data_IF_872907767831
#
_entry.id   IF_872907767831
#
_cell.length_a   1.000
_cell.length_b   1.000
_cell.length_c   1.000
_cell.angle_alpha   90.00
_cell.angle_beta   90.00
_cell.angle_gamma   90.00
#
_symmetry.space_group_name_H-M   'P 1'
#
loop_
_entity.id
_entity.type
_entity.pdbx_description
1 polymer ?
#
# COMPACT_ATOMS: atom_id res chain seq x y z
N UNK A 1 -13.25 -4.98 -35.62
CA UNK A 1 -11.20 -4.73 -35.21
C UNK A 1 -10.76 -3.46 -34.31
N UNK A 2 -11.19 -2.41 -34.37
CA UNK A 2 -10.77 -1.27 -33.71
C UNK A 2 -11.42 -1.53 -31.90
N UNK A 3 -12.10 -1.79 -31.91
CA UNK A 3 -12.28 -1.77 -30.33
C UNK A 3 -11.68 -2.22 -29.61
N UNK A 4 -11.16 -3.48 -29.73
CA UNK A 4 -10.30 -4.58 -29.38
C UNK A 4 -9.11 -4.30 -28.97
N UNK A 5 -8.68 -3.63 -30.06
CA UNK A 5 -7.22 -2.84 -30.07
C UNK A 5 -7.13 -1.57 -29.16
N UNK A 6 -7.99 -0.89 -28.76
CA UNK A 6 -8.39 0.45 -27.53
C UNK A 6 -8.07 -0.42 -26.43
N UNK A 7 -9.04 -1.26 -26.36
CA UNK A 7 -9.13 -2.31 -24.63
C UNK A 7 -7.48 -2.77 -24.27
N UNK A 8 -7.00 -2.94 -25.69
CA UNK A 8 -5.80 -4.03 -25.26
C UNK A 8 -4.59 -2.98 -25.19
N UNK A 9 -4.22 -1.61 -25.60
CA UNK A 9 -3.72 -1.06 -25.37
C UNK A 9 -3.84 0.18 -23.85
N UNK A 10 -5.45 0.37 -23.51
CA UNK A 10 -5.41 0.81 -22.17
C UNK A 10 -5.11 -0.26 -21.00
N UNK A 11 -4.86 -1.54 -21.13
CA UNK A 11 -4.69 -2.53 -20.23
C UNK A 11 -2.89 -2.79 -20.15
N UNK A 12 -2.65 -2.59 -21.33
CA UNK A 12 -0.74 -2.29 -21.24
C UNK A 12 -0.37 -1.07 -20.78
N UNK A 13 -1.38 0.20 -20.94
CA UNK A 13 -0.89 1.43 -20.43
C UNK A 13 -1.03 1.22 -19.07
N UNK A 14 -2.31 0.82 -17.93
CA UNK A 14 -2.35 0.14 -16.71
C UNK A 14 -1.14 -0.44 -16.02
N UNK A 15 -0.62 -1.45 -17.19
CA UNK A 15 0.76 -2.37 -17.19
C UNK A 15 1.99 -1.41 -16.64
N UNK A 16 2.27 -0.83 -17.74
CA UNK A 16 3.42 -0.06 -18.16
C UNK A 16 3.42 0.79 -16.60
N UNK A 17 2.37 1.71 -16.46
CA UNK A 17 2.43 2.19 -15.53
C UNK A 17 2.70 1.62 -13.64
N UNK A 18 2.44 0.26 -13.65
CA UNK A 18 3.23 -0.48 -12.49
C UNK A 18 4.34 -0.99 -13.09
N UNK A 19 5.29 -1.06 -13.93
CA UNK A 19 6.28 -1.11 -14.46
C UNK A 19 7.43 -0.37 -14.48
N UNK A 20 6.79 0.86 -13.79
CA UNK A 20 8.27 1.73 -13.34
C UNK A 20 8.95 0.90 -12.49
N UNK A 21 10.75 1.16 -12.73
CA UNK A 21 11.78 0.21 -12.52
C UNK A 21 11.89 0.23 -10.95
N UNK A 22 11.92 -0.91 -10.77
CA UNK A 22 12.89 -1.19 -9.01
C UNK A 22 14.09 -1.03 -9.33
N UNK A 23 14.46 0.13 -10.33
CA UNK A 23 16.23 0.74 -10.07
C UNK A 23 16.59 1.52 -9.35
N UNK A 24 16.71 1.44 -8.44
CA UNK A 24 17.20 2.30 -7.01
C UNK A 24 17.59 0.76 -6.72
N UNK A 25 18.95 0.17 -7.16
CA UNK A 25 19.66 -1.12 -6.58
C UNK A 25 21.30 -0.46 -7.39
N UNK A 26 21.98 0.49 -6.94
CA UNK A 26 23.29 -0.01 -6.93
C UNK A 26 23.65 0.79 -6.21
N UNK A 27 23.42 1.69 -5.42
CA UNK A 27 24.58 2.12 -4.15
C UNK A 27 25.43 1.39 -3.38
N UNK A 28 26.53 1.17 -3.69
CA UNK A 28 27.59 0.27 -3.14
C UNK A 28 27.90 0.80 -1.74
N UNK A 29 27.12 -0.02 -0.98
CA UNK A 29 27.16 0.30 0.57
C UNK A 29 27.70 -0.97 1.00
N UNK A 30 28.40 -0.69 1.85
CA UNK A 30 28.92 -1.80 2.93
C UNK A 30 27.67 -2.21 3.54
N UNK A 31 26.98 -3.45 4.12
CA UNK A 31 25.77 -3.21 4.55
C UNK A 31 25.62 -1.77 5.52
N UNK A 32 24.88 -2.01 6.46
CA UNK A 32 24.62 -1.52 7.73
C UNK A 32 25.62 -1.90 9.02
N UNK A 33 26.37 -1.12 10.11
CA UNK A 33 27.10 -1.75 10.84
C UNK A 33 26.69 -2.48 11.66
N UNK A 34 25.42 -2.61 12.17
CA UNK A 34 24.59 -2.99 13.12
C UNK A 34 23.41 -3.58 12.45
N UNK A 35 22.94 -5.06 12.54
CA UNK A 35 21.89 -5.29 11.77
C UNK A 35 20.07 -4.87 12.94
N UNK A 36 20.40 -5.02 14.57
CA UNK A 36 19.42 -4.60 15.54
C UNK A 36 20.13 -4.08 16.35
N UNK A 37 18.92 -2.78 16.92
CA UNK A 37 19.29 -2.04 18.28
C UNK A 37 18.84 -2.90 19.26
N UNK A 38 18.95 -3.09 20.39
CA UNK A 38 18.48 -3.40 21.50
C UNK A 38 18.16 -2.56 22.89
N UNK A 39 17.14 -2.47 23.29
CA UNK A 39 16.75 -1.47 24.51
C UNK A 39 16.26 -2.28 25.34
N UNK A 40 16.41 -1.96 26.52
CA UNK A 40 15.19 -2.65 27.41
C UNK A 40 13.96 -1.69 27.36
N UNK A 41 12.75 -3.16 27.86
CA UNK A 41 11.28 -2.93 27.49
C UNK A 41 10.64 -2.10 28.69
N UNK A 42 11.03 -1.89 29.76
CA UNK A 42 10.71 -1.19 31.11
C UNK A 42 10.91 0.21 31.36
N UNK A 43 11.60 0.90 30.30
CA UNK A 43 11.73 2.57 30.50
C UNK A 43 11.66 2.85 28.88
N UNK A 44 10.58 3.71 28.96
CA UNK A 44 10.14 4.28 27.41
C UNK A 44 11.31 5.33 26.92
N UNK A 45 12.17 6.13 28.17
CA UNK A 45 13.06 6.61 27.31
C UNK A 45 14.34 6.32 26.79
N UNK A 46 14.66 5.14 26.96
CA UNK A 46 15.61 4.44 26.02
C UNK A 46 15.63 4.43 25.08
N UNK A 47 13.97 3.69 24.65
CA UNK A 47 13.49 3.68 22.80
C UNK A 47 13.27 5.00 22.37
N UNK A 48 13.08 5.54 23.55
CA UNK A 48 12.96 7.45 22.26
C UNK A 48 14.05 7.44 22.44
N UNK A 49 15.34 7.32 22.87
CA UNK A 49 16.49 7.62 22.31
C UNK A 49 17.12 7.20 21.56
N UNK A 50 16.76 5.72 21.30
CA UNK A 50 17.46 4.62 19.97
C UNK A 50 16.97 5.22 18.24
N UNK A 51 15.27 5.97 18.50
CA UNK A 51 14.28 6.38 17.30
C UNK A 51 15.68 6.85 16.33
N UNK A 52 16.12 7.93 16.58
CA UNK A 52 16.94 8.36 15.33
C UNK A 52 18.18 7.69 14.68
N UNK A 53 19.02 6.90 15.82
CA UNK A 53 19.56 6.13 15.13
C UNK A 53 19.03 4.74 14.55
N UNK A 54 18.24 4.14 15.03
CA UNK A 54 17.25 3.61 13.86
C UNK A 54 16.96 3.66 12.97
N UNK A 55 16.46 4.88 12.75
CA UNK A 55 16.01 5.50 11.49
C UNK A 55 17.35 5.97 10.55
N UNK A 56 18.39 5.81 11.37
CA UNK A 56 19.78 6.63 10.71
C UNK A 56 20.63 5.38 9.64
N UNK A 57 19.89 4.17 10.78
CA UNK A 57 20.81 2.69 10.41
C UNK A 57 20.05 2.21 9.29
N UNK A 58 18.71 2.64 9.55
CA UNK A 58 17.16 1.54 8.68
C UNK A 58 17.64 0.50 9.24
N UNK A 59 17.32 0.27 10.99
CA UNK A 59 17.49 -0.67 11.78
C UNK A 59 16.30 -0.95 12.46
N UNK A 60 15.88 -2.53 12.70
CA UNK A 60 14.70 -2.16 14.07
C UNK A 60 15.76 -2.31 15.53
N UNK A 61 14.63 -1.71 16.27
CA UNK A 61 14.41 -1.92 17.42
C UNK A 61 13.72 -3.22 18.17
N UNK A 62 14.65 -3.54 19.34
CA UNK A 62 13.88 -4.67 19.63
C UNK A 62 13.45 -4.44 21.47
N UNK A 63 13.08 -4.52 22.01
CA UNK A 63 12.79 -4.25 23.50
C UNK A 63 12.97 -4.98 24.19
N UNK A 64 13.93 -5.33 25.48
CA UNK A 64 13.73 -6.83 26.05
C UNK A 64 13.45 -6.82 27.30
N UNK A 65 13.49 -7.66 27.67
CA UNK A 65 13.93 -7.45 29.76
C UNK A 65 15.09 -7.08 30.20
N UNK A 66 15.61 -6.41 31.37
CA UNK A 66 16.95 -5.69 31.66
C UNK A 66 17.46 -6.92 32.23
N UNK A 67 16.97 -7.99 32.68
CA UNK A 67 17.46 -9.31 33.65
C UNK A 67 18.09 -10.18 32.81
N UNK A 68 17.02 -10.64 31.99
CA UNK A 68 16.94 -11.90 30.99
C UNK A 68 16.02 -11.82 29.68
N UNK A 69 16.42 -12.85 28.81
CA UNK A 69 15.71 -12.48 27.72
C UNK A 69 14.48 -14.46 27.50
N UNK A 70 13.42 -13.60 27.81
CA UNK A 70 12.42 -14.41 27.64
C UNK A 70 12.43 -15.36 26.41
N UNK A 71 11.73 -16.92 26.17
CA UNK A 71 11.59 -17.41 25.47
C UNK A 71 11.50 -17.40 24.26
N UNK A 72 10.66 -15.90 23.72
CA UNK A 72 9.80 -15.84 22.74
C UNK A 72 10.90 -14.85 21.88
N UNK A 73 11.57 -13.89 23.28
CA UNK A 73 13.00 -13.12 22.49
C UNK A 73 13.86 -14.16 21.94
N UNK A 74 14.28 -14.89 22.54
CA UNK A 74 15.15 -15.96 22.36
C UNK A 74 14.78 -16.09 21.03
N UNK A 75 13.70 -17.09 20.70
CA UNK A 75 13.16 -17.60 18.91
C UNK A 75 13.39 -16.68 18.23
N UNK A 76 13.23 -15.11 18.40
CA UNK A 76 12.98 -14.12 17.31
C UNK A 76 14.45 -13.98 17.19
N UNK A 77 15.41 -13.66 18.40
CA UNK A 77 16.55 -14.06 17.76
C UNK A 77 17.48 -14.48 17.49
N UNK A 78 17.08 -15.91 17.37
CA UNK A 78 17.64 -16.95 16.67
C UNK A 78 16.94 -16.97 15.17
N UNK A 79 15.83 -16.40 15.12
CA UNK A 79 15.31 -16.23 13.48
C UNK A 79 16.00 -15.15 12.51
N UNK A 80 16.71 -13.77 13.60
CA UNK A 80 17.60 -12.74 13.07
C UNK A 80 18.70 -12.90 12.55
N UNK A 81 19.20 -14.20 13.90
CA UNK A 81 20.95 -14.55 13.42
C UNK A 81 20.93 -15.84 12.36
N UNK A 82 19.49 -16.17 11.78
CA UNK A 82 19.08 -17.42 10.70
C UNK A 82 18.95 -16.83 9.42
N UNK A 83 18.40 -15.74 9.31
CA UNK A 83 18.78 -14.73 8.42
C UNK A 83 20.07 -13.58 8.18
N UNK A 84 21.30 -13.92 9.04
CA UNK A 84 22.74 -13.55 8.94
C UNK A 84 22.64 -11.74 9.95
N UNK A 85 21.36 -11.50 10.64
CA UNK A 85 21.44 -10.29 11.11
C UNK A 85 22.17 -10.49 12.70
N UNK A 86 23.52 -10.55 12.74
CA UNK A 86 24.65 -10.67 13.83
C UNK A 86 25.01 -9.59 14.71
N UNK A 87 24.99 -8.49 13.72
CA UNK A 87 25.72 -7.28 14.89
C UNK A 87 24.40 -6.35 15.74
N UNK A 88 24.68 -6.79 16.81
CA UNK A 88 23.71 -5.92 17.79
C UNK A 88 24.46 -4.64 18.15
N UNK A 89 23.59 -3.94 18.35
CA UNK A 89 23.75 -2.20 19.34
C UNK A 89 23.06 -2.43 20.51
N UNK A 90 23.42 -3.03 21.47
CA UNK A 90 22.60 -2.46 22.93
C UNK A 90 22.77 -0.94 23.34
N UNK A 91 21.59 -0.48 23.65
CA UNK A 91 22.00 0.99 24.15
C UNK A 91 21.63 0.77 25.67
N UNK A 92 22.24 1.39 26.47
CA UNK A 92 22.07 1.51 27.65
C UNK A 92 23.71 0.81 28.15
N UNK A 93 23.88 1.20 30.03
CA UNK A 93 24.64 0.67 30.71
C UNK A 93 24.24 -0.99 30.74
N UNK A 94 25.54 -1.51 31.96
CA UNK A 94 25.00 -3.07 32.58
C UNK A 94 23.30 -2.27 33.68
N UNK A 95 22.84 -1.82 34.17
CA UNK A 95 21.86 -1.43 34.48
C UNK A 95 20.78 -1.17 33.67
N UNK A 96 20.70 -0.86 32.53
CA UNK A 96 19.58 -0.59 31.59
C UNK A 96 19.43 -2.11 30.74
N UNK A 97 20.60 -2.71 30.53
CA UNK A 97 20.35 -3.68 29.86
C UNK A 97 21.54 -5.00 30.91
N UNK A 98 21.34 -5.98 31.60
CA UNK A 98 22.55 -6.94 32.66
C UNK A 98 23.45 -7.62 31.56
N UNK A 99 24.98 -7.80 32.06
CA UNK A 99 25.91 -8.75 31.46
C UNK A 99 25.49 -9.85 31.21
N UNK A 100 24.62 -10.01 31.83
CA UNK A 100 23.90 -11.52 31.52
C UNK A 100 23.14 -11.75 30.13
N UNK A 101 22.42 -10.74 30.11
CA UNK A 101 21.45 -10.66 28.13
C UNK A 101 22.68 -10.35 27.44
N UNK A 102 23.80 -9.87 27.46
CA UNK A 102 24.85 -9.27 26.79
C UNK A 102 25.78 -10.82 26.23
N UNK A 103 25.72 -11.70 27.53
CA UNK A 103 26.38 -12.89 27.66
C UNK A 103 25.55 -14.15 26.88
N UNK A 104 24.40 -13.63 27.57
CA UNK A 104 23.06 -15.14 25.97
C UNK A 104 23.17 -14.67 24.82
N UNK A 105 23.13 -13.11 24.27
CA UNK A 105 23.50 -12.99 22.87
C UNK A 105 24.92 -13.36 22.57
N UNK A 106 25.89 -13.24 22.85
CA UNK A 106 26.87 -13.66 22.40
C UNK A 106 27.30 -14.77 22.42
N UNK A 107 26.82 -16.18 23.44
CA UNK A 107 26.57 -17.63 22.98
C UNK A 107 25.52 -17.92 22.23
N UNK A 108 24.96 -16.98 21.61
CA UNK A 108 23.53 -17.24 20.28
C UNK A 108 24.74 -16.86 19.37
N UNK A 109 25.52 -16.47 19.18
CA UNK A 109 26.54 -16.05 17.94
C UNK A 109 26.60 -14.26 17.58
N UNK A 110 26.14 -13.77 18.00
CA UNK A 110 25.94 -11.86 17.69
C UNK A 110 27.76 -11.51 18.11
N UNK A 111 27.58 -10.58 17.26
CA UNK A 111 28.41 -9.78 17.67
C UNK A 111 27.97 -8.56 18.60
N UNK A 112 28.11 -8.21 19.77
CA UNK A 112 27.44 -7.14 20.85
C UNK A 112 28.39 -5.60 20.73
N UNK A 113 28.00 -4.70 20.30
CA UNK A 113 28.93 -3.45 20.69
C UNK A 113 27.40 -2.72 22.15
N UNK A 114 27.78 -2.21 22.87
CA UNK A 114 27.10 -1.24 23.58
C UNK A 114 27.75 -0.07 24.01
N UNK A 115 26.66 1.05 24.27
CA UNK A 115 26.62 2.07 24.17
C UNK A 115 25.92 2.41 25.08
N UNK A 116 26.14 3.22 26.48
CA UNK A 116 25.26 3.28 27.26
C UNK A 116 26.06 4.54 28.47
N UNK A 117 25.27 5.49 29.10
CA UNK A 117 25.76 5.86 29.84
C UNK A 117 24.84 5.59 31.43
N UNK A 118 25.59 6.01 32.66
CA UNK A 118 24.77 5.86 34.16
C UNK A 118 23.63 6.31 33.85
N UNK A 119 23.42 7.15 33.02
CA UNK A 119 22.04 8.17 33.44
C UNK A 119 21.95 8.50 31.66
N UNK A 120 20.31 8.42 31.74
CA UNK A 120 19.44 8.86 30.04
C UNK A 120 20.37 10.07 29.27
N UNK A 121 20.44 11.04 29.98
CA UNK A 121 21.73 12.67 29.47
C UNK A 121 22.62 12.15 28.88
N UNK A 122 23.55 11.15 29.50
CA UNK A 122 24.37 10.65 29.05
C UNK A 122 24.61 9.35 27.92
N UNK A 123 23.85 8.71 28.13
CA UNK A 123 22.92 7.80 26.91
C UNK A 123 22.97 8.48 25.70
N UNK A 124 21.95 9.75 25.78
CA UNK A 124 21.80 10.00 24.46
C UNK A 124 23.10 10.88 24.13
N UNK A 125 23.83 11.66 24.67
CA UNK A 125 24.72 12.15 24.56
C UNK A 125 26.02 11.21 23.46
N UNK A 126 26.13 10.14 24.18
CA UNK A 126 27.42 9.12 23.90
C UNK A 126 26.83 8.36 22.85
N UNK A 127 25.16 8.60 22.29
CA UNK A 127 24.91 8.30 20.64
C UNK A 127 24.74 8.88 19.79
N UNK A 128 24.60 10.55 20.13
CA UNK A 128 25.13 11.31 19.52
C UNK A 128 26.14 11.95 19.28
N UNK A 129 27.50 11.52 20.16
CA UNK A 129 28.67 11.84 19.42
C UNK A 129 29.19 10.47 19.04
N UNK A 130 28.71 9.42 18.94
CA UNK A 130 29.05 7.95 18.13
C UNK A 130 28.73 7.70 17.00
N UNK A 131 27.45 8.38 16.64
CA UNK A 131 27.08 8.93 15.34
C UNK A 131 26.78 10.13 14.37
N UNK A 132 27.25 10.95 15.33
CA UNK A 132 28.47 11.92 14.37
C UNK A 132 29.66 12.48 14.93
N UNK A 133 30.70 11.68 14.27
CA UNK A 133 31.81 11.89 14.61
C UNK A 133 32.03 12.94 14.18
N UNK A 134 32.15 13.78 13.41
CA UNK A 134 32.97 14.81 12.78
C UNK A 134 31.77 16.52 13.31
N UNK A 135 30.92 15.91 14.12
CA UNK A 135 29.69 17.26 14.33
C UNK A 135 28.67 16.96 13.44
N UNK A 136 27.33 18.24 13.65
CA UNK A 136 26.72 18.24 12.77
C UNK A 136 25.93 19.86 12.77
N UNK A 137 25.87 20.37 11.85
CA UNK A 137 25.13 21.85 11.84
C UNK A 137 23.94 22.05 12.83
N UNK A 138 22.86 21.10 13.24
CA UNK A 138 22.07 21.54 14.01
C UNK A 138 21.92 20.46 15.36
N UNK A 139 21.42 20.80 16.08
CA UNK A 139 21.18 19.45 17.66
C UNK A 139 20.04 19.53 18.08
N UNK A 140 18.83 18.95 18.52
CA UNK A 140 17.63 18.67 19.04
C UNK A 140 18.33 18.29 20.61
N UNK A 141 17.69 18.92 21.48
CA UNK A 141 17.75 18.90 22.60
C UNK A 141 16.67 18.98 23.25
N UNK A 142 15.60 17.92 24.33
CA UNK A 142 14.50 17.66 25.09
C UNK A 142 14.77 17.49 26.34
N UNK A 143 13.88 17.75 27.35
CA UNK A 143 13.93 17.14 28.38
C UNK A 143 13.86 15.46 28.76
N UNK A 144 14.87 15.47 29.49
CA UNK A 144 14.72 13.76 29.53
C UNK A 144 13.59 13.33 30.89
N UNK A 145 13.10 14.12 31.62
CA UNK A 145 11.54 13.66 31.71
C UNK A 145 10.31 14.31 31.78
N UNK A 146 10.02 14.71 30.52
CA UNK A 146 9.17 15.12 29.71
C UNK A 146 9.12 14.16 28.34
N UNK A 147 8.57 13.03 28.72
CA UNK A 147 8.56 11.85 27.79
C UNK A 147 7.71 12.18 26.35
N UNK A 148 6.61 13.45 26.22
CA UNK A 148 6.06 13.36 25.48
C UNK A 148 6.89 14.50 24.52
N UNK A 149 7.22 15.61 25.12
CA UNK A 149 8.04 16.10 24.59
C UNK A 149 9.40 15.57 23.90
N UNK A 150 9.91 14.40 24.78
CA UNK A 150 11.30 14.13 24.19
C UNK A 150 11.08 13.14 23.15
N UNK A 151 9.74 12.63 23.12
CA UNK A 151 8.94 11.62 21.84
C UNK A 151 8.96 12.28 20.69
N UNK A 152 8.11 13.38 21.13
CA UNK A 152 8.15 14.82 19.59
C UNK A 152 9.61 15.09 19.11
N UNK A 153 10.97 14.97 19.73
CA UNK A 153 11.97 15.78 19.74
C UNK A 153 12.65 14.51 19.38
N UNK A 154 12.65 13.08 19.30
CA UNK A 154 12.93 12.10 18.96
C UNK A 154 12.31 12.02 17.08
N UNK A 155 11.12 12.03 17.15
CA UNK A 155 10.51 12.07 16.37
C UNK A 155 11.13 13.41 14.63
N UNK A 156 11.68 14.87 15.55
CA UNK A 156 12.32 15.50 14.86
C UNK A 156 13.69 15.32 14.34
N UNK A 157 14.16 14.60 15.39
CA UNK A 157 15.50 14.16 15.21
C UNK A 157 15.49 13.30 13.74
N UNK A 158 14.82 12.11 14.15
CA UNK A 158 14.40 11.09 12.87
C UNK A 158 14.28 11.80 11.43
N UNK A 159 13.44 12.81 11.30
CA UNK A 159 13.11 13.49 10.30
C UNK A 159 14.25 14.04 9.27
N UNK A 160 15.01 15.02 10.37
CA UNK A 160 15.71 15.61 9.63
C UNK A 160 17.49 15.35 9.75
N UNK A 161 17.47 14.06 10.67
CA UNK A 161 18.86 13.09 10.77
C UNK A 161 20.20 14.13 11.92
N UNK A 162 19.30 14.44 12.83
CA UNK A 162 19.56 15.40 13.67
C UNK A 162 20.71 14.79 14.99
N UNK A 163 21.66 15.17 15.65
CA UNK A 163 21.75 14.21 16.60
C UNK A 163 20.88 14.82 17.85
N UNK A 164 20.68 13.64 18.33
CA UNK A 164 19.46 14.03 19.72
C UNK A 164 20.10 13.78 21.10
N UNK A 165 20.19 14.65 21.89
CA UNK A 165 20.45 14.82 23.04
C UNK A 165 19.30 15.41 24.36
N UNK A 166 19.30 14.66 25.21
CA UNK A 166 18.25 15.01 26.35
C UNK A 166 19.15 15.34 27.26
N UNK A 167 18.70 16.40 28.46
CA UNK A 167 18.64 17.18 29.57
C UNK A 167 17.74 17.09 30.71
N UNK A 168 18.18 17.27 31.91
CA UNK A 168 17.43 17.46 32.93
C UNK A 168 16.33 18.94 32.71
N UNK A 169 15.10 19.15 33.50
CA UNK A 169 14.44 20.12 33.31
C UNK A 169 14.98 21.16 33.88
N UNK A 170 15.51 21.76 34.78
CA UNK A 170 15.62 22.56 35.01
C UNK A 170 17.60 23.40 34.71
N UNK A 171 18.13 22.42 34.55
CA UNK A 171 19.39 22.69 34.09
C UNK A 171 20.17 21.71 33.01
N UNK A 172 20.85 22.71 32.38
CA UNK A 172 21.43 21.92 31.34
C UNK A 172 22.41 20.57 31.95
N UNK A 173 22.43 19.81 31.77
CA UNK A 173 22.79 18.45 31.96
C UNK A 173 24.64 18.44 31.23
N UNK A 174 25.74 17.95 32.16
CA UNK A 174 27.28 18.47 31.72
C UNK A 174 27.32 17.50 30.43
N UNK A 175 26.62 16.24 30.66
CA UNK A 175 26.63 15.20 29.24
C UNK A 175 26.29 16.20 28.08
N UNK A 176 24.98 16.49 28.12
CA UNK A 176 24.20 17.30 27.29
C UNK A 176 25.77 18.47 26.95
N UNK A 177 25.95 19.15 27.50
CA UNK A 177 26.67 20.57 27.53
C UNK A 177 28.09 20.52 26.61
N UNK A 178 29.12 19.01 27.48
CA UNK A 178 29.96 18.51 26.25
C UNK A 178 29.75 17.93 25.09
N UNK A 179 28.41 17.45 25.05
CA UNK A 179 27.76 16.80 23.80
C UNK A 179 28.01 18.02 22.57
N UNK A 180 27.22 18.91 23.00
CA UNK A 180 27.03 20.29 21.84
C UNK A 180 28.37 20.54 21.62
N UNK A 181 29.39 21.11 22.63
CA UNK A 181 30.73 21.07 22.50
C UNK A 181 31.25 21.15 21.59
N UNK A 182 31.47 19.06 21.47
CA UNK A 182 32.37 18.19 20.48
C UNK A 182 31.25 18.09 19.35
N UNK A 183 30.11 18.32 19.58
CA UNK A 183 29.01 18.21 17.83
C UNK A 183 29.29 19.98 17.41
N UNK A 184 29.66 20.37 17.82
CA UNK A 184 30.16 22.16 17.10
C UNK A 184 29.19 22.41 16.33
N UNK A 185 27.23 22.41 16.94
CA UNK A 185 26.35 22.84 16.11
C UNK A 185 26.57 24.73 15.80
N UNK A 186 25.71 24.89 14.61
CA UNK A 186 24.91 26.45 14.58
C UNK A 186 23.71 26.71 14.92
N UNK A 187 23.32 25.61 15.14
CA UNK A 187 21.89 25.36 16.08
C UNK A 187 21.65 24.83 16.95
N UNK A 188 20.83 25.03 18.08
CA UNK A 188 20.36 24.36 19.18
C UNK A 188 18.58 24.31 19.57
N UNK A 189 18.52 23.35 18.71
CA UNK A 189 16.98 23.13 18.63
C UNK A 189 16.46 22.24 20.01
N UNK A 190 15.52 23.61 20.97
CA UNK A 190 15.12 22.99 22.06
C UNK A 190 13.44 22.81 21.63
N UNK A 191 13.09 21.64 22.17
CA UNK A 191 11.63 20.99 21.70
C UNK A 191 11.12 20.74 23.33
N UNK A 192 9.44 20.99 23.30
CA UNK A 192 8.83 21.33 23.91
C UNK A 192 8.52 21.73 25.47
N UNK A 193 8.15 21.57 26.12
CA UNK A 193 7.41 22.59 27.25
C UNK A 193 8.34 21.92 28.94
N UNK A 194 8.96 21.17 28.65
CA UNK A 194 9.50 20.39 30.45
C UNK A 194 10.89 20.90 30.13
N UNK A 195 11.47 21.79 29.46
CA UNK A 195 12.91 22.90 29.71
C UNK A 195 12.31 23.71 30.70
N UNK A 196 13.18 24.16 31.40
CA UNK A 196 13.48 25.66 32.14
C UNK A 196 13.95 26.57 31.36
N UNK A 197 13.95 28.06 31.31
CA UNK A 197 14.70 29.20 30.38
C UNK A 197 16.24 28.80 30.95
N UNK A 198 16.24 28.53 32.14
CA UNK A 198 18.08 28.57 32.25
C UNK A 198 19.14 27.52 31.60
N UNK A 199 18.07 26.15 30.91
CA UNK A 199 18.73 25.55 29.77
C UNK A 199 19.18 26.56 28.92
N UNK A 200 18.03 26.84 28.57
CA UNK A 200 18.32 28.09 26.64
C UNK A 200 19.41 28.76 27.35
N UNK A 201 19.48 29.33 28.32
CA UNK A 201 20.41 30.90 28.59
C UNK A 201 21.80 30.01 28.73
N UNK A 202 21.65 28.83 29.45
CA UNK A 202 23.06 28.31 29.17
C UNK A 202 23.92 28.09 28.04
N UNK A 203 22.92 27.55 27.08
CA UNK A 203 23.47 27.35 25.68
C UNK A 203 23.62 28.30 25.31
N UNK A 204 22.99 29.57 24.96
CA UNK A 204 23.29 30.43 24.38
C UNK A 204 24.56 31.39 24.88
N UNK A 205 24.75 31.12 26.42
CA UNK A 205 25.92 31.22 26.86
C UNK A 205 27.32 31.22 26.59
N UNK A 206 27.14 29.87 25.94
CA UNK A 206 27.90 29.07 25.71
C UNK A 206 28.76 29.49 24.15
N UNK A 207 27.50 30.29 23.59
CA UNK A 207 27.77 30.89 22.37
C UNK A 207 27.20 30.10 20.97
N UNK A 208 25.81 29.20 21.12
CA UNK A 208 24.97 28.71 20.86
C UNK A 208 23.83 29.05 20.17
N UNK A 209 23.18 29.37 18.73
CA UNK A 209 22.11 29.90 18.71
C UNK A 209 21.30 28.54 19.22
N UNK A 210 19.87 29.25 19.27
CA UNK A 210 18.90 28.41 19.93
C UNK A 210 18.03 28.55 19.11
N UNK A 211 17.04 27.36 19.08
CA UNK A 211 15.51 27.88 18.77
C UNK A 211 14.36 26.78 19.34
N UNK A 212 13.30 27.87 20.11
CA UNK A 212 13.00 26.60 20.63
C UNK A 212 11.42 27.02 20.11
N UNK A 213 11.10 25.62 19.81
CA UNK A 213 9.94 25.31 19.14
C UNK A 213 8.24 24.99 19.70
N UNK A 214 8.47 25.46 20.97
CA UNK A 214 7.51 26.20 22.05
C UNK A 214 7.04 27.18 22.29
N UNK A 215 8.07 28.39 21.83
CA UNK A 215 7.86 29.77 21.63
C UNK A 215 7.76 30.65 20.26
N UNK A 216 7.97 29.53 19.00
CA UNK A 216 7.99 30.08 17.64
C UNK A 216 6.91 29.04 16.96
N UNK A 217 6.38 28.60 17.44
CA UNK A 217 4.93 27.57 16.88
C UNK A 217 3.98 28.26 16.90
N UNK A 218 4.05 28.87 15.50
CA UNK A 218 2.45 29.16 14.57
C UNK A 218 1.89 28.04 14.18
N UNK A 219 0.62 27.41 15.53
CA UNK A 219 -0.19 26.19 15.08
C UNK A 219 -1.16 26.90 13.86
N UNK A 220 -1.06 26.34 12.45
CA UNK A 220 -1.38 26.33 11.94
C UNK A 220 -2.31 25.05 12.12
N UNK A 221 -3.38 25.13 12.73
CA UNK A 221 -4.51 23.88 12.99
C UNK A 221 -5.32 23.89 11.19
N UNK A 222 -4.88 22.50 10.41
CA UNK A 222 -5.28 22.30 9.59
C UNK A 222 -6.74 22.27 9.00
N UNK A 223 -7.37 22.87 8.42
CA UNK A 223 -8.49 23.11 8.50
C UNK A 223 -9.08 21.29 8.26
N UNK A 224 -10.26 21.48 9.18
CA UNK A 224 -10.82 20.14 8.92
C UNK A 224 -10.92 19.65 7.47
N UNK A 225 -11.15 18.24 7.21
CA UNK A 225 -11.20 18.04 5.68
C UNK A 225 -12.64 18.42 5.41
N UNK A 226 -12.77 19.48 4.32
CA UNK A 226 -14.16 19.73 4.01
C UNK A 226 -15.30 18.30 3.88
N UNK A 227 -16.10 18.40 4.64
CA UNK A 227 -17.38 17.64 4.95
C UNK A 227 -17.86 16.92 3.16
N UNK A 228 -17.92 16.28 2.41
CA UNK A 228 -18.21 15.45 1.57
C UNK A 228 -19.38 16.09 0.99
N UNK A 229 -19.16 16.81 -0.28
CA UNK A 229 -20.24 17.27 -0.80
C UNK A 229 -20.99 16.34 -1.32
N UNK A 230 -22.19 15.98 -0.92
CA UNK A 230 -23.30 14.95 -1.22
C UNK A 230 -23.94 15.14 -2.01
N UNK A 231 -24.25 16.70 -2.47
CA UNK A 231 -25.17 17.25 -3.51
C UNK A 231 -23.95 17.26 -5.09
N UNK A 232 -22.74 17.32 -4.93
CA UNK A 232 -21.63 16.49 -6.07
C UNK A 232 -21.96 15.55 -6.24
N UNK A 233 -21.73 14.37 -4.93
CA UNK A 233 -21.98 12.81 -5.64
C UNK A 233 -23.14 12.49 -6.29
N UNK A 234 -23.98 12.81 -6.03
CA UNK A 234 -25.36 12.63 -6.34
C UNK A 234 -25.76 13.09 -7.55
N UNK A 235 -24.73 14.25 -7.98
CA UNK A 235 -25.11 14.73 -9.39
C UNK A 235 -24.21 14.34 -10.33
N UNK A 236 -22.66 14.01 -9.66
CA UNK A 236 -21.90 12.84 -10.36
C UNK A 236 -22.82 11.40 -10.99
N UNK A 237 -23.52 10.83 -9.88
CA UNK A 237 -24.09 9.48 -9.89
C UNK A 237 -25.12 9.82 -11.16
N UNK A 238 -26.22 10.65 -10.89
CA UNK A 238 -27.20 11.23 -11.40
C UNK A 238 -26.81 11.23 -13.50
N UNK A 239 -25.68 11.91 -13.50
CA UNK A 239 -24.91 12.21 -14.84
C UNK A 239 -24.84 10.97 -15.58
N UNK A 240 -23.76 10.26 -14.46
CA UNK A 240 -23.75 8.64 -15.13
C UNK A 240 -24.73 8.05 -15.29
N UNK A 241 -25.88 7.84 -14.35
CA UNK A 241 -27.00 7.33 -15.07
C UNK A 241 -27.40 7.54 -15.91
N UNK A 242 -27.76 9.08 -16.08
CA UNK A 242 -28.49 9.67 -17.12
C UNK A 242 -27.54 9.35 -18.57
N UNK A 243 -26.29 8.86 -18.77
CA UNK A 243 -25.66 8.54 -20.07
C UNK A 243 -25.77 7.41 -20.14
N UNK A 244 -25.64 6.06 -18.83
CA UNK A 244 -25.37 4.50 -19.00
C UNK A 244 -26.88 4.19 -19.33
N UNK A 245 -27.83 4.15 -18.77
CA UNK A 245 -29.21 4.16 -18.61
C UNK A 245 -29.72 4.34 -20.53
N UNK A 246 -29.85 5.51 -20.90
CA UNK A 246 -30.19 5.28 -22.35
C UNK A 246 -29.14 4.58 -23.78
N UNK A 247 -27.72 4.56 -23.16
CA UNK A 247 -27.08 3.92 -24.17
C UNK A 247 -27.34 1.99 -23.70
N UNK A 248 -27.84 1.47 -22.39
CA UNK A 248 -27.97 0.34 -22.10
C UNK A 248 -29.33 0.16 -22.80
N UNK A 249 -30.17 0.56 -22.92
CA UNK A 249 -31.56 0.82 -23.84
C UNK A 249 -31.62 0.79 -25.62
N UNK A 250 -30.48 1.70 -25.68
CA UNK A 250 -30.17 1.65 -27.08
C UNK A 250 -29.59 0.39 -27.72
N UNK A 251 -28.39 -0.61 -27.04
CA UNK A 251 -28.07 -1.60 -27.05
C UNK A 251 -29.15 -2.70 -26.79
N UNK A 252 -29.68 -2.94 -25.83
CA UNK A 252 -30.86 -3.25 -25.93
C UNK A 252 -32.21 -3.46 -26.75
N UNK A 253 -32.59 -1.87 -27.30
CA UNK A 253 -33.44 -2.20 -28.46
C UNK A 253 -32.70 -2.87 -29.93
N UNK A 254 -31.20 -2.92 -30.47
CA UNK A 254 -30.77 -3.46 -30.95
C UNK A 254 -30.96 -4.29 -31.12
N UNK A 255 -30.51 -5.02 -30.23
CA UNK A 255 -30.62 -6.44 -30.01
C UNK A 255 -31.34 -6.83 -30.57
N UNK A 256 -32.95 -6.42 -29.37
CA UNK A 256 -34.47 -6.89 -29.76
C UNK A 256 -34.71 -6.88 -31.34
N UNK A 257 -34.19 -6.02 -32.40
CA UNK A 257 -35.03 -5.68 -33.36
C UNK A 257 -34.05 -6.85 -34.05
N UNK A 258 -32.90 -6.88 -33.93
CA UNK A 258 -32.06 -8.09 -34.55
C UNK A 258 -32.61 -9.54 -34.25
N UNK A 259 -33.61 -9.80 -33.44
CA UNK A 259 -33.77 -11.01 -33.32
C UNK A 259 -35.59 -11.21 -33.96
N UNK A 260 -35.83 -9.82 -34.61
CA UNK A 260 -37.05 -10.01 -35.45
C UNK A 260 -36.97 -10.02 -36.52
N UNK A 261 -37.57 -10.97 -37.20
CA UNK A 261 -37.42 -11.21 -39.00
C UNK A 261 -39.24 -10.93 -39.48
N UNK A 262 -39.04 -9.88 -40.27
CA UNK A 262 -40.26 -9.86 -41.14
C UNK A 262 -40.05 -10.83 -41.93
N UNK A 263 -41.38 -11.66 -42.48
CA UNK A 263 -41.35 -12.71 -43.36
C UNK A 263 -41.08 -12.64 -44.61
N UNK A 264 -41.81 -11.40 -45.20
CA UNK A 264 -41.39 -10.94 -46.74
C UNK A 264 -40.09 -10.82 -47.02
N UNK A 265 -39.18 -10.74 -46.15
CA UNK A 265 -37.69 -10.75 -46.73
C UNK A 265 -37.23 -12.37 -46.76
N UNK A 266 -38.03 -12.91 -46.45
CA UNK A 266 -37.83 -14.18 -47.22
C UNK A 266 -38.73 -14.57 -48.80
N UNK A 267 -37.89 -15.60 -49.53
CA UNK A 267 -37.90 -16.22 -50.83
C UNK A 267 -39.41 -16.88 -50.66
N UNK A 268 -40.33 -16.87 -51.32
CA UNK A 268 -41.70 -17.90 -51.55
C UNK A 268 -41.34 -18.81 -51.22
N UNK A 269 -40.63 -19.61 -51.78
CA UNK A 269 -40.13 -21.06 -51.10
C UNK A 269 -39.40 -21.29 -50.46
N UNK A 270 -38.90 -20.37 -49.39
CA UNK A 270 -38.26 -20.33 -48.10
C UNK A 270 -39.59 -20.14 -47.06
N UNK A 271 -40.52 -18.94 -47.24
CA UNK A 271 -41.64 -18.62 -47.03
C UNK A 271 -42.45 -20.12 -46.28
N UNK A 272 -42.93 -20.75 -47.27
CA UNK A 272 -43.92 -21.78 -47.26
C UNK A 272 -43.17 -22.77 -46.15
N UNK A 273 -42.01 -23.12 -46.18
CA UNK A 273 -41.22 -23.79 -45.20
C UNK A 273 -40.95 -23.44 -44.06
N UNK A 274 -40.97 -21.87 -43.32
CA UNK A 274 -41.13 -20.93 -42.75
C UNK A 274 -42.45 -21.24 -41.78
N UNK A 275 -43.30 -21.12 -42.72
CA UNK A 275 -44.82 -20.83 -42.55
C UNK A 275 -45.26 -22.80 -41.49
N UNK A 276 -44.79 -23.93 -42.03
CA UNK A 276 -44.57 -24.66 -41.76
C UNK A 276 -44.37 -25.29 -40.49
N UNK A 277 -42.63 -24.86 -40.06
CA UNK A 277 -41.97 -25.00 -39.22
C UNK A 277 -43.00 -23.78 -37.70
N UNK A 278 -43.54 -22.94 -38.15
CA UNK A 278 -44.30 -21.92 -37.01
C UNK A 278 -45.45 -22.23 -37.46
N UNK A 279 -46.37 -23.26 -37.69
CA UNK A 279 -47.49 -24.43 -37.62
C UNK A 279 -47.58 -25.34 -36.51
N UNK A 280 -45.80 -25.60 -36.63
CA UNK A 280 -45.85 -26.71 -35.66
C UNK A 280 -45.05 -26.19 -34.36
N UNK A 281 -45.38 -24.67 -33.94
CA UNK A 281 -44.45 -24.48 -32.81
C UNK A 281 -43.51 -24.00 -32.70
N UNK A 282 -42.78 -23.96 -34.24
CA UNK A 282 -41.81 -23.00 -34.16
C UNK A 282 -40.21 -24.05 -34.12
N UNK A 283 -40.53 -25.34 -34.16
CA UNK A 283 -39.88 -26.72 -34.02
C UNK A 283 -39.84 -27.75 -34.64
N UNK A 284 -39.74 -28.62 -35.84
CA UNK A 284 -40.15 -30.00 -36.06
C UNK A 284 -39.31 -30.53 -36.88
N UNK A 285 -39.54 -31.93 -37.25
CA UNK A 285 -38.69 -32.89 -37.62
C UNK A 285 -38.17 -32.41 -39.28
N UNK A 286 -36.92 -32.54 -39.92
CA UNK A 286 -36.89 -32.23 -41.25
C UNK A 286 -37.80 -33.21 -42.23
N UNK A 287 -37.35 -34.38 -41.83
CA UNK A 287 -38.41 -35.84 -42.66
C UNK A 287 -39.77 -35.42 -42.66
N UNK A 288 -40.35 -34.28 -41.86
CA UNK A 288 -42.18 -34.25 -42.06
C UNK A 288 -41.90 -33.01 -42.79
N UNK A 289 -41.28 -32.26 -43.04
CA UNK A 289 -41.64 -30.70 -43.86
C UNK A 289 -41.67 -30.87 -45.57
N UNK A 290 -41.59 -32.21 -46.21
CA UNK A 290 -41.59 -32.62 -47.34
C UNK A 290 -43.31 -32.98 -47.52
N UNK A 291 -43.17 -33.24 -46.63
CA UNK A 291 -45.28 -33.78 -46.52
C UNK A 291 -45.77 -32.30 -46.53
N UNK A 292 -45.79 -31.89 -45.38
CA UNK A 292 -46.11 -30.45 -44.91
C UNK A 292 -46.21 -29.34 -45.95
N UNK A 293 -45.32 -28.97 -46.86
CA UNK A 293 -44.62 -28.27 -47.98
C UNK A 293 -45.13 -28.61 -49.06
N UNK A 294 -45.15 -29.86 -49.70
CA UNK A 294 -45.11 -30.10 -51.04
C UNK A 294 -43.54 -30.70 -51.36
N UNK A 295 -42.88 -30.13 -51.64
CA UNK A 295 -41.26 -30.23 -51.29
C UNK A 295 -40.82 -31.24 -51.22
N UNK A 296 -39.75 -31.72 -52.26
CA UNK A 296 -38.53 -32.89 -52.89
C UNK A 296 -37.84 -33.02 -51.33
N UNK A 297 -37.23 -34.00 -50.69
CA UNK A 297 -36.43 -33.97 -49.89
C UNK A 297 -35.30 -33.65 -50.41
N UNK A 298 -34.63 -33.48 -51.14
CA UNK A 298 -33.30 -32.30 -51.87
C UNK A 298 -33.82 -30.67 -51.32
N UNK A 299 -34.97 -30.58 -51.93
CA UNK A 299 -35.32 -29.08 -52.17
C UNK A 299 -35.09 -28.56 -50.63
N UNK A 300 -36.50 -29.39 -49.63
CA UNK A 300 -36.09 -29.41 -48.33
C UNK A 300 -34.71 -28.85 -48.03
N UNK A 301 -33.86 -29.24 -47.72
CA UNK A 301 -32.78 -29.76 -47.29
C UNK A 301 -31.68 -28.32 -48.03
N UNK A 302 -32.21 -28.09 -49.13
CA UNK A 302 -31.72 -26.85 -49.63
C UNK A 302 -32.07 -25.45 -49.15
N UNK A 303 -33.13 -25.44 -48.86
CA UNK A 303 -34.08 -24.66 -48.30
C UNK A 303 -33.79 -24.04 -46.78
N UNK A 304 -33.96 -25.49 -45.97
CA UNK A 304 -33.17 -25.50 -44.43
C UNK A 304 -31.44 -25.13 -44.27
N UNK A 305 -30.65 -25.27 -45.66
CA UNK A 305 -29.45 -24.37 -45.71
C UNK A 305 -28.87 -23.21 -46.08
N UNK A 306 -29.83 -22.73 -46.64
CA UNK A 306 -29.87 -20.93 -46.76
C UNK A 306 -30.37 -20.59 -46.01
N UNK A 307 -31.68 -21.15 -44.94
CA UNK A 307 -32.22 -20.65 -43.57
C UNK A 307 -31.37 -20.38 -42.35
N UNK A 308 -30.40 -21.42 -42.81
CA UNK A 308 -29.46 -21.72 -41.68
C UNK A 308 -28.18 -20.30 -41.82
N UNK A 309 -27.56 -20.11 -43.03
CA UNK A 309 -26.85 -19.29 -43.35
C UNK A 309 -27.46 -17.46 -43.30
N UNK A 310 -28.69 -17.20 -43.13
CA UNK A 310 -29.96 -16.63 -42.96
C UNK A 310 -29.97 -16.47 -41.20
N UNK A 311 -28.94 -17.42 -40.79
CA UNK A 311 -29.21 -17.17 -39.11
C UNK A 311 -30.83 -17.48 -38.69
N UNK A 312 -31.82 -18.32 -39.42
CA UNK A 312 -33.28 -17.96 -39.29
C UNK A 312 -33.59 -19.25 -38.48
N UNK A 313 -32.91 -20.40 -38.52
CA UNK A 313 -33.13 -21.87 -38.36
C UNK A 313 -31.56 -22.75 -37.86
N UNK A 314 -32.33 -23.39 -36.80
CA UNK A 314 -30.95 -24.27 -36.82
C UNK A 314 -31.27 -26.11 -36.13
N UNK A 315 -30.56 -26.44 -37.11
CA UNK A 315 -30.66 -27.81 -37.18
C UNK A 315 -29.90 -28.92 -36.03
N UNK A 316 -30.47 -29.25 -35.00
CA UNK A 316 -30.02 -30.29 -34.00
C UNK A 316 -30.15 -31.34 -34.66
N UNK A 317 -29.30 -31.96 -34.70
CA UNK A 317 -29.03 -33.68 -35.15
C UNK A 317 -29.95 -34.76 -33.87
N UNK A 318 -31.21 -35.43 -34.46
CA UNK A 318 -31.58 -36.45 -33.69
C UNK A 318 -31.58 -37.75 -34.44
N UNK A 319 -31.27 -38.81 -33.94
CA UNK A 319 -31.57 -40.02 -34.53
C UNK A 319 -30.99 -40.13 -35.82
N UNK A 320 -31.47 -40.41 -36.82
CA UNK A 320 -31.47 -40.40 -38.21
C UNK A 320 -31.81 -39.40 -39.58
N UNK A 321 -32.39 -38.68 -38.40
CA UNK A 321 -32.69 -37.15 -39.00
C UNK A 321 -32.53 -35.86 -38.19
N UNK A 322 -32.65 -34.81 -38.27
CA UNK A 322 -32.49 -33.39 -37.82
C UNK A 322 -33.58 -32.76 -37.42
N UNK A 323 -33.96 -32.32 -36.21
CA UNK A 323 -34.78 -31.02 -35.66
C UNK A 323 -34.02 -29.77 -36.02
N UNK A 324 -35.37 -29.11 -36.94
CA UNK A 324 -35.22 -28.03 -37.22
C UNK A 324 -35.77 -27.12 -36.55
N UNK A 325 -35.34 -25.94 -35.76
CA UNK A 325 -35.85 -25.00 -34.60
C UNK A 325 -35.51 -23.84 -35.53
N UNK A 326 -36.63 -22.41 -35.30
CA UNK A 326 -36.54 -21.50 -35.44
C UNK A 326 -36.10 -20.79 -34.45
N UNK A 327 -34.48 -19.57 -34.83
CA UNK A 327 -33.61 -19.04 -33.81
C UNK A 327 -34.10 -17.69 -33.75
N UNK A 328 -35.33 -17.10 -34.30
CA UNK A 328 -35.51 -15.68 -34.50
C UNK A 328 -36.93 -15.46 -34.58
N UNK A 329 -37.66 -14.94 -33.80
CA UNK A 329 -39.14 -14.45 -33.84
C UNK A 329 -39.41 -14.14 -35.55
N UNK A 330 -40.02 -14.74 -36.43
CA UNK A 330 -40.64 -14.55 -37.63
C UNK A 330 -42.11 -13.57 -37.13
N UNK A 331 -41.84 -12.37 -37.84
CA UNK A 331 -43.00 -11.22 -37.69
C UNK A 331 -44.57 -11.87 -39.29
N UNK A 332 -45.61 -11.97 -38.64
CA UNK A 332 -46.33 -12.31 -40.14
C UNK A 332 -47.44 -10.63 -39.79
N UNK A 333 -47.09 -9.71 -40.79
CA UNK A 333 -48.03 -8.60 -40.69
C UNK A 333 -49.02 -9.65 -41.41
N UNK A 334 -50.09 -8.75 -40.34
CA UNK A 334 -52.17 -9.30 -40.42
C UNK A 334 -52.57 -8.09 -41.82
#
# INVERSE_FOLDING_TARGET
>A
MVKRAVALTLILLVFSSFMLPLSSAQDTKEGPKYDLIIVRNDDLIDYIIALPYAKMLDVPILPVNREELDPGTIAQLQSYAQFGWNHVLIIGDSQAISDKVQDELLKMGFIVERIGGAVRTETAAKLALHFYPNGHDTVVVASSSDYGSALAAARWAMIYGYPFLLTQEDALSDSTADAIQKLHPDLVELMGAGMSKDVQRKIEAMGYQTYWVRENLEIEIPAQPRETNWVMIAAAVLLSLAVAVPVSLYYAKEKWFANRVPIEVLTEKERIVVNAILEKGGTVKQEELPELTGYSRPTISRIIQELEKKQLVEREKVGKTFIVKLTKEIIIRD
#
